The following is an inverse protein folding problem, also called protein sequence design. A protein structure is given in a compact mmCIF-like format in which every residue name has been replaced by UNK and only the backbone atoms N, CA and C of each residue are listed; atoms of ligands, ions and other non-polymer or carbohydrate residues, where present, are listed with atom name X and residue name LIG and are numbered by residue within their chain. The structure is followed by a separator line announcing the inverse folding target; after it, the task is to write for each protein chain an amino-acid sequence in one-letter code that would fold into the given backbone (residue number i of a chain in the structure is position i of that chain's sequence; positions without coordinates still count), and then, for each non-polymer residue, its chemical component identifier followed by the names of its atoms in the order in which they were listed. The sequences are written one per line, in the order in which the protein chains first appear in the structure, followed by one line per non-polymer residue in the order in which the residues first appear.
data_IF_041512134004
#
_entry.id   IF_041512134004
#
_cell.length_a   1.000
_cell.length_b   1.000
_cell.length_c   1.000
_cell.angle_alpha   90.00
_cell.angle_beta   90.00
_cell.angle_gamma   90.00
#
_symmetry.space_group_name_H-M   'P 1'
#
loop_
_entity.id
_entity.type
_entity.pdbx_description
1 polymer ?
#
# COMPACT_ATOMS: atom_id res chain seq x y z
N UNK A 1 -14.53 -10.66 26.81
CA UNK A 1 -14.52 -10.07 25.10
C UNK A 1 -13.83 -10.63 24.49
N UNK A 2 -13.97 -11.41 23.65
CA UNK A 2 -12.95 -12.40 22.79
C UNK A 2 -12.39 -11.24 21.99
N UNK A 3 -11.05 -11.37 21.48
CA UNK A 3 -9.82 -10.35 20.63
C UNK A 3 -10.94 -10.33 20.02
N UNK A 4 -11.54 -10.55 18.95
CA UNK A 4 -12.04 -10.56 17.78
C UNK A 4 -12.68 -9.32 17.66
N UNK A 5 -14.16 -9.57 18.75
CA UNK A 5 -15.09 -8.70 19.01
C UNK A 5 -14.39 -7.45 19.75
N UNK A 6 -13.31 -7.17 20.00
CA UNK A 6 -12.24 -6.35 20.75
C UNK A 6 -12.00 -5.01 19.87
N UNK A 7 -11.47 -6.15 19.26
CA UNK A 7 -10.77 -5.42 17.51
C UNK A 7 -12.36 -4.66 16.55
N UNK A 8 -12.90 -5.38 16.30
CA UNK A 8 -14.26 -5.02 15.49
C UNK A 8 -15.21 -3.77 16.17
N UNK A 9 -14.94 -4.09 17.50
CA UNK A 9 -15.54 -2.93 17.96
C UNK A 9 -14.58 -1.37 18.56
N UNK A 10 -13.52 -1.78 17.77
CA UNK A 10 -12.46 -0.70 17.93
C UNK A 10 -12.27 -0.27 17.05
N UNK A 11 -12.27 -0.53 15.71
CA UNK A 11 -12.32 -0.47 14.26
C UNK A 11 -13.72 0.07 13.73
N UNK A 12 -15.06 -0.38 14.18
CA UNK A 12 -16.08 0.19 14.38
C UNK A 12 -15.79 1.96 14.08
N UNK A 13 -15.32 2.34 15.35
CA UNK A 13 -15.73 3.71 15.77
C UNK A 13 -14.19 4.60 15.47
N UNK A 14 -13.87 4.34 14.58
CA UNK A 14 -12.29 5.29 13.91
C UNK A 14 -13.00 5.44 12.48
N UNK A 15 -11.80 6.88 12.01
CA UNK A 15 -12.21 7.17 10.96
C UNK A 15 -11.04 6.92 10.16
N UNK A 16 -10.73 6.63 9.09
CA UNK A 16 -10.16 6.20 7.94
C UNK A 16 -8.74 6.24 8.26
N UNK A 17 -8.34 7.52 8.42
CA UNK A 17 -6.86 7.67 8.76
C UNK A 17 -6.15 6.69 10.21
N UNK A 18 -7.15 6.88 10.98
CA UNK A 18 -7.19 6.37 12.56
C UNK A 18 -7.46 4.56 12.36
N UNK A 19 -8.08 4.41 11.41
CA UNK A 19 -8.33 2.69 11.08
C UNK A 19 -7.38 2.20 10.29
N UNK A 20 -6.96 2.78 9.18
CA UNK A 20 -5.21 2.48 8.37
C UNK A 20 -4.63 2.39 9.65
N UNK A 21 -4.18 3.21 10.35
CA UNK A 21 -3.13 2.93 11.23
C UNK A 21 -3.31 2.04 12.09
N UNK A 22 -4.17 1.86 12.72
CA UNK A 22 -4.52 0.33 14.09
C UNK A 22 -4.47 -0.99 12.61
N UNK A 23 -4.77 -0.83 11.95
CA UNK A 23 -4.92 -2.08 11.02
C UNK A 23 -3.16 -2.64 10.47
N UNK A 24 -2.48 -1.36 10.40
CA UNK A 24 -1.13 -1.46 9.69
C UNK A 24 -0.37 -1.82 11.04
N UNK A 25 -0.82 -1.46 12.43
CA UNK A 25 -0.41 -1.93 13.71
C UNK A 25 -0.30 -2.90 13.91
N UNK A 26 -1.65 -3.54 14.08
CA UNK A 26 -1.76 -5.07 14.12
C UNK A 26 -1.09 -5.84 13.14
N UNK A 27 -0.64 -5.68 11.99
CA UNK A 27 -0.26 -6.31 10.83
C UNK A 27 1.30 -6.18 11.42
N UNK A 28 1.75 -5.58 11.82
CA UNK A 28 3.12 -5.40 12.31
C UNK A 28 3.78 -6.40 13.31
N UNK A 29 2.64 -6.11 14.55
CA UNK A 29 2.39 -6.92 15.33
C UNK A 29 2.58 -8.72 15.02
N UNK A 30 1.41 -8.92 14.50
CA UNK A 30 1.24 -10.26 13.72
C UNK A 30 2.38 -10.86 12.80
N UNK A 31 2.74 -9.74 12.18
CA UNK A 31 4.46 -10.29 11.63
C UNK A 31 5.76 -10.53 12.27
N UNK A 32 5.80 -9.88 13.60
CA UNK A 32 6.59 -10.00 14.80
C UNK A 32 6.79 -10.66 15.40
N UNK A 33 5.28 -11.98 15.20
CA UNK A 33 5.14 -12.57 16.45
C UNK A 33 4.62 -14.05 15.14
N UNK A 34 5.12 -13.84 13.65
CA UNK A 34 4.73 -15.30 12.33
C UNK A 34 6.03 -15.49 12.34
N UNK A 35 5.94 -17.32 12.10
CA UNK A 35 6.69 -18.17 11.26
C UNK A 35 7.44 -18.05 10.22
N UNK A 36 6.76 -16.49 10.02
CA UNK A 36 7.37 -16.39 7.99
C UNK A 36 7.86 -14.75 8.07
N UNK A 37 8.19 -14.28 9.06
CA UNK A 37 8.40 -12.76 9.47
C UNK A 37 9.76 -12.50 8.47
N UNK A 38 10.30 -13.52 8.46
CA UNK A 38 12.00 -13.24 7.10
C UNK A 38 11.54 -12.91 6.23
N UNK A 39 9.64 -13.18 5.81
CA UNK A 39 9.37 -13.09 4.47
C UNK A 39 8.91 -11.38 4.53
N UNK A 40 8.62 -10.56 3.27
CA UNK A 40 8.68 -9.11 3.15
C UNK A 40 7.46 -8.93 2.67
N UNK A 41 6.22 -10.42 2.12
CA UNK A 41 5.30 -10.65 1.30
C UNK A 41 4.66 -10.65 2.70
N UNK A 42 5.04 -11.42 3.73
CA UNK A 42 4.04 -11.50 5.34
C UNK A 42 3.26 -10.38 5.68
N UNK A 43 3.89 -9.24 5.27
CA UNK A 43 3.14 -7.84 5.95
C UNK A 43 3.72 -6.76 5.14
N UNK A 44 1.93 -6.70 4.82
CA UNK A 44 1.75 -5.34 3.58
C UNK A 44 0.50 -4.48 3.91
N UNK A 45 1.66 -3.52 4.02
CA UNK A 45 1.24 -2.03 4.75
C UNK A 45 0.36 -0.90 3.37
N UNK A 46 -0.77 -0.44 4.02
CA UNK A 46 -1.42 0.59 3.66
C UNK A 46 -0.50 1.56 4.14
N UNK A 47 -0.02 2.52 2.77
CA UNK A 47 0.72 3.53 2.70
C UNK A 47 0.09 5.08 2.16
N UNK A 48 -0.16 6.03 2.47
CA UNK A 48 -0.32 7.15 1.33
C UNK A 48 0.46 7.19 0.46
N UNK A 49 0.21 7.62 -0.82
CA UNK A 49 0.39 7.99 -2.48
C UNK A 49 1.68 8.69 -1.81
N UNK A 50 1.42 9.80 -0.71
CA UNK A 50 2.02 11.15 -1.03
C UNK A 50 3.75 10.55 -0.03
N UNK A 51 3.69 9.62 0.53
CA UNK A 51 4.81 8.89 1.43
C UNK A 51 5.63 7.84 0.57
N UNK A 52 5.37 7.87 -0.61
CA UNK A 52 6.27 6.64 -1.61
C UNK A 52 6.90 7.33 -2.67
N UNK A 53 7.60 7.42 -3.58
CA UNK A 53 8.38 8.08 -4.23
C UNK A 53 9.37 7.29 -5.24
N UNK A 54 9.26 7.68 -6.55
CA UNK A 54 9.93 6.72 -7.16
C UNK A 54 11.63 7.70 -7.44
N UNK A 55 12.54 6.84 -7.25
CA UNK A 55 14.01 7.37 -7.50
C UNK A 55 14.19 7.77 -9.06
N UNK A 56 15.25 8.38 -9.17
CA UNK A 56 15.22 8.72 -10.78
C UNK A 56 16.01 7.80 -11.59
N UNK A 57 16.01 6.56 -11.13
CA UNK A 57 16.58 5.41 -12.20
C UNK A 57 14.84 4.56 -12.21
N UNK A 58 13.95 4.89 -13.05
CA UNK A 58 13.30 3.85 -14.04
C UNK A 58 13.71 3.39 -15.21
N UNK A 59 14.25 1.94 -15.27
CA UNK A 59 15.01 1.64 -16.66
C UNK A 59 13.92 1.09 -17.80
N UNK A 60 12.13 1.00 -17.17
CA UNK A 60 11.37 0.94 -17.60
C UNK A 60 10.27 1.98 -17.72
N UNK A 61 10.12 2.32 -18.74
CA UNK A 61 9.09 3.14 -19.03
C UNK A 61 7.91 2.26 -19.96
N UNK A 62 6.78 2.71 -19.33
CA UNK A 62 5.63 1.91 -19.99
C UNK A 62 5.26 2.70 -20.99
N UNK A 63 4.76 2.18 -22.57
CA UNK A 63 3.92 2.63 -23.11
C UNK A 63 2.85 3.58 -22.50
N UNK A 64 2.03 4.39 -23.24
CA UNK A 64 0.88 5.17 -22.98
C UNK A 64 -0.66 3.79 -22.52
N UNK A 65 -0.64 2.98 -24.04
CA UNK A 65 -1.48 2.29 -23.95
C UNK A 65 -1.17 1.10 -22.36
N UNK A 66 -0.07 0.46 -22.38
CA UNK A 66 0.05 0.12 -21.22
C UNK A 66 -0.15 0.44 -19.62
N UNK A 67 0.08 1.76 -19.44
CA UNK A 67 -0.62 2.34 -18.55
C UNK A 67 -2.07 2.29 -18.10
N UNK A 68 -2.87 2.84 -19.63
CA UNK A 68 -3.98 2.81 -19.29
C UNK A 68 -4.63 1.13 -19.08
N UNK A 69 -4.36 0.46 -19.61
CA UNK A 69 -4.49 -0.92 -19.36
C UNK A 69 -4.18 -1.33 -18.03
N UNK A 70 -3.44 -0.91 -17.35
CA UNK A 70 -3.20 -1.07 -15.90
C UNK A 70 -3.86 -0.12 -14.80
N UNK A 71 -4.04 1.34 -15.59
CA UNK A 71 -5.41 1.99 -14.85
C UNK A 71 -6.43 0.93 -14.77
N UNK A 72 -7.27 0.96 -15.57
CA UNK A 72 -8.09 -0.09 -16.13
C UNK A 72 -8.27 -1.43 -15.17
N UNK A 73 -7.08 -1.64 -14.89
CA UNK A 73 -7.16 -3.13 -14.23
C UNK A 73 -7.03 -3.23 -13.17
N UNK A 74 -6.89 -1.47 -12.36
CA UNK A 74 -6.67 -1.82 -10.57
C UNK A 74 -7.55 -0.81 -10.68
N UNK A 75 -8.39 -0.15 -11.39
CA UNK A 75 -10.04 0.48 -10.98
C UNK A 75 -11.21 -0.78 -11.41
N UNK A 76 -10.70 -1.79 -11.84
CA UNK A 76 -11.73 -2.69 -11.75
C UNK A 76 -11.56 -3.91 -10.33
N UNK A 77 -10.50 -4.26 -10.56
CA UNK A 77 -9.64 -4.89 -9.26
C UNK A 77 -8.98 -4.68 -8.21
N UNK A 78 -8.69 -3.71 -8.16
CA UNK A 78 -7.93 -3.27 -7.07
C UNK A 78 -6.59 -3.65 -7.43
N UNK A 79 -5.78 -3.39 -6.37
CA UNK A 79 -4.02 -3.27 -6.02
C UNK A 79 -4.35 -5.18 -5.44
N UNK A 80 -3.64 -5.86 -6.61
CA UNK A 80 -3.47 -7.05 -6.30
C UNK A 80 -2.18 -7.65 -6.03
N UNK A 81 -1.30 -6.65 -6.42
CA UNK A 81 0.00 -6.48 -5.99
C UNK A 81 0.82 -5.65 -4.89
N UNK A 82 1.17 -5.85 -3.73
CA UNK A 82 2.49 -4.94 -3.49
C UNK A 82 3.01 -4.80 -4.09
N UNK A 83 3.16 -2.95 -3.78
CA UNK A 83 5.00 -2.61 -3.87
C UNK A 83 5.79 -2.73 -2.73
N UNK A 84 7.02 -3.35 -3.49
CA UNK A 84 8.04 -2.81 -2.95
C UNK A 84 8.95 -2.23 -2.78
N UNK A 85 9.57 -1.45 -1.53
CA UNK A 85 9.61 -0.63 -1.31
C UNK A 85 10.60 -0.48 -0.13
N UNK A 86 11.60 0.32 0.56
CA UNK A 86 12.58 0.74 1.11
C UNK A 86 12.55 2.22 2.24
N UNK A 87 12.48 1.65 3.26
CA UNK A 87 12.57 3.11 3.91
C UNK A 87 14.20 4.21 3.86
N UNK A 88 13.80 5.39 3.67
CA UNK A 88 15.14 5.87 3.76
C UNK A 88 15.15 6.74 5.20
N UNK A 89 15.75 7.59 5.19
CA UNK A 89 16.37 7.88 6.39
C UNK A 89 15.28 9.31 6.99
N UNK A 90 14.43 9.18 6.19
CA UNK A 90 13.88 10.36 6.38
C UNK A 90 12.10 9.64 6.50
N UNK A 91 11.97 8.79 6.65
CA UNK A 91 11.07 7.52 6.93
C UNK A 91 9.88 7.87 5.96
N UNK A 92 10.37 7.91 4.97
CA UNK A 92 9.67 8.39 3.15
C UNK A 92 9.99 6.26 2.66
N UNK A 93 9.25 6.30 1.73
CA UNK A 93 9.16 4.97 1.15
C UNK A 93 9.82 4.83 -0.06
N UNK A 94 11.16 4.52 -0.72
CA UNK A 94 11.49 4.47 -1.55
C UNK A 94 11.35 3.10 -2.68
N UNK A 95 10.25 3.05 -3.74
CA UNK A 95 10.35 2.75 -4.66
C UNK A 95 11.30 1.60 -4.94
N UNK A 96 11.33 -0.04 -4.61
CA UNK A 96 11.92 -1.34 -5.50
C UNK A 96 11.75 -1.59 -6.66
N UNK A 97 10.39 -1.72 -6.72
CA UNK A 97 9.56 -2.89 -7.72
C UNK A 97 8.30 -2.39 -7.43
N UNK A 98 7.18 -1.92 -8.52
CA UNK A 98 5.92 -1.72 -8.49
C UNK A 98 6.58 -0.03 -8.78
N UNK A 99 7.19 0.34 -9.65
CA UNK A 99 6.88 1.59 -9.88
C UNK A 99 5.75 2.17 -11.12
N UNK A 100 5.13 1.31 -11.88
CA UNK A 100 4.31 1.66 -12.72
C UNK A 100 2.44 1.48 -11.61
N UNK A 101 2.53 0.39 -10.71
CA UNK A 101 1.79 0.89 -10.02
C UNK A 101 1.42 1.85 -9.19
N UNK A 102 2.52 3.01 -8.37
CA UNK A 102 3.42 3.73 -7.78
C UNK A 102 2.38 5.21 -8.64
N UNK A 103 3.01 4.90 -9.44
CA UNK A 103 2.50 6.60 -11.06
C UNK A 103 1.14 5.86 -10.96
N UNK A 104 0.66 5.12 -11.15
CA UNK A 104 -0.79 5.35 -11.38
C UNK A 104 -1.62 5.41 -10.22
N UNK A 105 -1.05 5.11 -8.73
CA UNK A 105 -1.41 5.60 -7.65
C UNK A 105 -1.33 6.98 -7.36
N UNK A 106 -0.83 7.36 -7.60
CA UNK A 106 -0.25 9.27 -8.16
C UNK A 106 -0.82 10.06 -8.86
N UNK A 107 -1.00 9.73 -10.25
CA UNK A 107 -1.17 10.34 -11.32
C UNK A 107 -2.74 9.97 -11.68
N UNK A 108 -2.95 8.95 -11.22
CA UNK A 108 -4.93 8.95 -12.02
C UNK A 108 -5.65 9.55 -11.14
N UNK A 109 -6.32 10.08 -11.74
CA UNK A 109 -6.86 10.82 -10.46
C UNK A 109 -8.70 9.71 -10.08
N UNK A 110 -8.72 9.24 -11.11
CA UNK A 110 -10.42 7.76 -10.31
C UNK A 110 -9.48 6.66 -9.55
N UNK A 111 -8.12 6.67 -9.67
CA UNK A 111 -7.46 5.86 -8.77
C UNK A 111 -7.01 6.37 -7.35
N UNK A 112 -6.62 7.94 -7.68
CA UNK A 112 -6.83 8.50 -6.29
C UNK A 112 -7.58 8.31 -5.49
N UNK A 113 -9.29 8.21 -6.24
CA UNK A 113 -10.06 8.80 -5.60
C UNK A 113 -10.87 7.80 -5.07
N UNK A 114 -10.44 6.48 -5.64
CA UNK A 114 -11.50 4.85 -5.21
C UNK A 114 -10.81 4.73 -3.99
N UNK A 115 -9.45 5.30 -3.26
CA UNK A 115 -8.76 4.81 -2.24
C UNK A 115 -8.45 6.04 -1.15
N UNK A 116 -9.32 7.31 -1.45
CA UNK A 116 -9.13 8.50 -0.68
C UNK A 116 -7.16 8.51 -0.87
N UNK A 117 -6.54 8.65 -1.94
CA UNK A 117 -5.28 8.92 -1.57
C UNK A 117 -4.40 7.78 -1.15
#
# INVERSE_FOLDING_TARGET
MEIKEQIREKLNGMDLDSKVEFINEMKLLLHELSPFKEEPVDCVLWVKNTDVYANDYNPNSVAPPEMELLRISIKNDGFTQPVVSMLDDEGKREVIDGFHRTRVSKECKDIIERLNG
#
